data_IF_901566783505
#
_entry.id   IF_901566783505
#
_cell.length_a   1.000
_cell.length_b   1.000
_cell.length_c   1.000
_cell.angle_alpha   90.00
_cell.angle_beta   90.00
_cell.angle_gamma   90.00
#
_symmetry.space_group_name_H-M   'P 1'
#
loop_
_entity.id
_entity.type
_entity.pdbx_description
1 polymer ?
#
# COMPACT_ATOMS: atom_id res chain seq x y z
N UNK A 1 69.36 35.72 -62.72
CA UNK A 1 68.33 36.99 -61.81
C UNK A 1 67.55 36.29 -61.71
N UNK A 2 66.59 35.49 -60.72
CA UNK A 2 65.29 34.13 -60.41
C UNK A 2 65.21 35.30 -58.55
N UNK A 3 63.88 35.37 -58.48
CA UNK A 3 63.09 35.93 -57.64
C UNK A 3 61.89 34.78 -57.38
N UNK A 4 62.28 34.09 -56.24
CA UNK A 4 61.45 32.76 -55.99
C UNK A 4 60.53 33.46 -54.94
N UNK A 5 59.38 33.57 -55.30
CA UNK A 5 57.81 33.50 -54.22
C UNK A 5 57.53 32.68 -53.65
N UNK A 6 57.58 32.58 -52.30
CA UNK A 6 57.03 31.20 -51.29
C UNK A 6 55.29 32.20 -51.07
N UNK A 7 54.95 31.30 -51.76
CA UNK A 7 53.57 31.11 -50.89
C UNK A 7 53.11 30.16 -49.88
N UNK A 8 52.80 31.40 -48.70
CA UNK A 8 52.34 30.65 -47.19
C UNK A 8 50.71 30.15 -47.30
N UNK A 9 50.72 28.49 -47.14
CA UNK A 9 49.23 28.33 -47.05
C UNK A 9 48.68 28.38 -45.57
N UNK A 10 48.07 29.21 -45.11
CA UNK A 10 47.37 29.00 -43.77
C UNK A 10 45.87 27.97 -43.47
N UNK A 11 46.69 26.49 -43.39
CA UNK A 11 44.99 26.05 -42.93
C UNK A 11 44.29 26.37 -41.30
N UNK A 12 43.25 26.80 -42.32
CA UNK A 12 42.01 27.18 -41.05
C UNK A 12 41.64 25.74 -40.72
N UNK A 13 41.97 25.35 -39.86
CA UNK A 13 41.22 23.95 -39.02
C UNK A 13 40.30 24.57 -38.12
N UNK A 14 39.16 24.31 -38.95
CA UNK A 14 37.53 23.98 -38.53
C UNK A 14 37.66 22.75 -37.63
N UNK A 15 37.49 23.24 -36.13
CA UNK A 15 37.46 22.23 -34.97
C UNK A 15 35.61 22.44 -35.26
N UNK A 16 34.93 21.26 -35.94
CA UNK A 16 33.69 21.10 -35.22
C UNK A 16 33.21 20.31 -34.30
N UNK A 17 32.91 20.74 -33.46
CA UNK A 17 32.49 20.36 -31.75
C UNK A 17 31.18 19.48 -32.58
N UNK A 18 31.61 18.66 -32.52
CA UNK A 18 30.06 17.03 -32.61
C UNK A 18 29.47 17.21 -31.25
N UNK A 19 28.58 18.16 -30.87
CA UNK A 19 27.64 18.05 -30.22
C UNK A 19 27.05 16.43 -29.95
N UNK A 20 27.37 15.81 -28.74
CA UNK A 20 27.54 13.73 -28.49
C UNK A 20 25.26 14.59 -28.03
N UNK A 21 25.00 13.79 -29.23
CA UNK A 21 23.51 14.00 -28.54
C UNK A 21 23.45 12.78 -27.12
N UNK A 22 23.14 13.68 -25.71
CA UNK A 22 22.87 13.37 -24.79
C UNK A 22 22.52 11.94 -24.80
N UNK A 23 22.92 10.81 -24.24
CA UNK A 23 22.36 9.04 -24.00
C UNK A 23 21.18 9.59 -23.48
N UNK A 24 19.96 9.81 -23.59
CA UNK A 24 19.10 9.72 -22.82
C UNK A 24 18.87 8.63 -21.89
N UNK A 25 19.20 8.51 -20.48
CA UNK A 25 19.48 7.57 -19.27
C UNK A 25 18.52 7.25 -19.80
N UNK A 26 17.88 6.00 -19.63
CA UNK A 26 16.54 5.20 -19.86
C UNK A 26 16.15 5.62 -17.90
N UNK A 27 15.15 5.76 -18.16
CA UNK A 27 14.44 6.09 -16.29
C UNK A 27 14.57 4.70 -15.87
N UNK A 28 15.04 4.86 -14.41
CA UNK A 28 15.24 3.21 -13.62
C UNK A 28 13.65 3.25 -13.03
N UNK A 29 13.27 1.87 -13.07
CA UNK A 29 12.18 1.51 -13.00
C UNK A 29 12.11 0.74 -11.77
N UNK A 30 10.89 1.17 -10.74
CA UNK A 30 10.43 0.78 -9.06
C UNK A 30 9.41 -0.18 -9.61
N UNK A 31 9.18 -1.32 -9.12
CA UNK A 31 8.26 -2.65 -8.90
C UNK A 31 7.82 -2.08 -7.90
N UNK A 32 6.44 -2.05 -8.07
CA UNK A 32 5.53 -1.78 -6.29
C UNK A 32 4.70 -2.88 -6.01
N UNK A 33 4.63 -3.76 -5.16
CA UNK A 33 3.99 -4.55 -4.91
C UNK A 33 2.56 -3.80 -4.13
N UNK A 34 1.40 -4.63 -4.32
CA UNK A 34 0.24 -4.05 -4.10
C UNK A 34 -0.48 -5.28 -3.53
N UNK A 35 -1.37 -5.34 -2.31
CA UNK A 35 -1.69 -6.37 -1.71
C UNK A 35 -3.29 -6.92 -2.28
N UNK A 36 -3.75 -6.23 -2.99
CA UNK A 36 -5.10 -6.59 -3.61
C UNK A 36 -5.60 -5.45 -4.62
N UNK A 37 -6.36 -5.90 -5.53
CA UNK A 37 -6.83 -5.44 -6.92
C UNK A 37 -7.87 -3.94 -6.20
N UNK A 38 -9.09 -4.59 -5.53
CA UNK A 38 -9.59 -3.40 -5.38
C UNK A 38 -9.42 -3.10 -3.78
N UNK A 39 -8.61 -2.07 -3.66
CA UNK A 39 -7.88 -1.70 -2.42
C UNK A 39 -7.25 -0.27 -2.23
N UNK A 40 -7.40 0.42 -1.61
CA UNK A 40 -6.87 2.49 -1.68
C UNK A 40 -5.60 2.23 -2.22
N UNK A 41 -4.53 1.27 -1.79
CA UNK A 41 -2.90 1.22 -2.27
C UNK A 41 -3.14 1.33 -3.78
N UNK A 42 -3.96 0.08 -4.39
CA UNK A 42 -3.73 0.45 -5.59
C UNK A 42 -4.65 1.23 -6.37
N UNK A 43 -5.25 1.96 -5.73
CA UNK A 43 -6.30 3.58 -6.14
C UNK A 43 -4.58 4.49 -6.04
N UNK A 44 -4.26 4.56 -5.14
CA UNK A 44 -3.24 5.52 -5.02
C UNK A 44 -2.13 5.29 -6.35
N UNK A 45 -1.07 3.94 -6.37
CA UNK A 45 -0.94 4.15 -7.38
C UNK A 45 -1.02 4.06 -8.33
N UNK A 46 -1.85 3.36 -9.40
CA UNK A 46 -2.97 3.39 -10.54
C UNK A 46 -3.04 5.54 -10.48
N UNK A 47 -3.42 6.04 -9.45
CA UNK A 47 -3.61 7.68 -9.80
C UNK A 47 -1.98 7.91 -10.07
N UNK A 48 -1.31 7.52 -9.10
CA UNK A 48 0.14 8.23 -9.39
C UNK A 48 0.47 7.76 -11.30
N UNK A 49 0.30 6.30 -11.41
CA UNK A 49 0.77 6.17 -13.23
C UNK A 49 -0.05 7.11 -14.12
N UNK A 50 -1.47 7.47 -13.66
CA UNK A 50 -2.35 8.31 -14.73
C UNK A 50 -2.15 9.63 -14.50
N UNK A 51 -1.59 10.23 -13.80
CA UNK A 51 -1.31 11.31 -13.58
C UNK A 51 0.47 11.77 -13.98
N UNK A 52 0.98 10.76 -13.87
CA UNK A 52 2.06 10.56 -14.83
C UNK A 52 3.23 11.03 -13.70
N UNK A 53 2.96 10.72 -12.50
CA UNK A 53 3.68 11.64 -11.23
C UNK A 53 5.18 10.89 -11.01
N UNK A 54 5.25 9.42 -11.80
CA UNK A 54 6.45 8.48 -11.52
C UNK A 54 7.43 8.99 -12.58
N UNK A 55 6.74 9.91 -13.91
CA UNK A 55 7.92 10.52 -14.76
C UNK A 55 7.85 11.33 -14.58
N UNK A 56 6.86 12.29 -13.81
CA UNK A 56 7.58 13.80 -13.45
C UNK A 56 8.61 13.93 -12.01
N UNK A 57 8.92 12.60 -11.35
CA UNK A 57 10.19 12.52 -10.52
C UNK A 57 11.43 11.82 -11.36
N UNK A 58 11.19 11.72 -12.89
CA UNK A 58 12.07 10.67 -13.69
C UNK A 58 12.27 9.03 -13.40
N UNK A 59 11.61 8.73 -12.93
CA UNK A 59 11.44 7.56 -12.83
C UNK A 59 9.95 6.79 -13.42
N UNK A 60 10.15 5.24 -13.76
CA UNK A 60 8.90 4.16 -14.55
C UNK A 60 8.41 3.89 -13.14
N UNK A 61 7.06 2.89 -13.15
CA UNK A 61 6.54 2.37 -11.91
C UNK A 61 6.03 0.76 -12.71
N UNK A 62 6.56 -0.22 -12.16
CA UNK A 62 5.85 -1.47 -12.89
C UNK A 62 5.15 -1.72 -11.44
N UNK A 63 3.78 -1.94 -11.39
CA UNK A 63 2.44 -2.50 -10.59
C UNK A 63 2.12 -3.45 -10.98
N UNK A 64 2.70 -4.71 -9.29
CA UNK A 64 1.78 -6.07 -9.28
C UNK A 64 0.87 -6.16 -8.41
N UNK A 65 0.25 -7.06 -8.50
CA UNK A 65 -1.12 -6.70 -7.46
C UNK A 65 -1.13 -8.35 -7.22
N UNK A 66 -1.19 -8.71 -5.98
CA UNK A 66 -1.17 -9.89 -5.47
C UNK A 66 -2.51 -10.37 -4.83
N UNK A 67 -2.58 -11.77 -4.02
CA UNK A 67 -3.90 -11.84 -3.56
C UNK A 67 -3.89 -11.56 -1.96
N UNK A 68 -2.74 -11.26 -1.49
CA UNK A 68 -2.75 -10.71 -0.05
C UNK A 68 -1.56 -10.32 0.32
N UNK A 69 -1.88 -9.53 1.74
CA UNK A 69 -0.32 -8.65 1.82
C UNK A 69 0.51 -9.96 2.21
N UNK A 70 0.37 -11.15 2.77
CA UNK A 70 1.53 -12.05 3.25
C UNK A 70 2.46 -12.26 1.66
N UNK A 71 1.34 -12.17 0.16
CA UNK A 71 2.14 -12.99 -1.10
C UNK A 71 2.88 -11.92 -1.63
N UNK A 72 2.52 -10.21 -0.79
CA UNK A 72 2.99 -9.25 -1.49
C UNK A 72 4.35 -8.76 -1.16
N UNK A 73 4.35 -9.58 0.81
CA UNK A 73 5.66 -9.00 1.29
C UNK A 73 6.54 -10.87 0.86
N UNK A 74 6.70 -11.40 0.44
CA UNK A 74 7.10 -12.63 0.04
C UNK A 74 7.42 -12.38 -1.29
N UNK A 75 6.84 -11.47 -2.36
CA UNK A 75 7.31 -11.43 -3.58
C UNK A 75 8.49 -9.89 -3.09
N UNK A 76 8.24 -9.36 -2.22
CA UNK A 76 9.45 -8.08 -2.04
C UNK A 76 10.19 -9.16 -1.59
N UNK A 77 10.23 -10.07 -0.58
CA UNK A 77 11.83 -10.57 0.35
C UNK A 77 12.48 -11.53 -0.54
N UNK A 78 11.56 -11.76 -2.02
CA UNK A 78 12.27 -12.74 -2.89
C UNK A 78 12.56 -11.18 -4.18
N UNK A 79 12.45 -10.52 -4.31
CA UNK A 79 13.04 -9.16 -4.73
C UNK A 79 12.38 -9.15 -6.04
N UNK A 80 11.14 -9.70 -6.46
CA UNK A 80 10.12 -9.52 -7.52
C UNK A 80 9.22 -8.19 -7.22
N UNK A 81 9.48 -7.41 -6.24
CA UNK A 81 9.02 -5.73 -5.56
C UNK A 81 10.16 -4.95 -4.84
N UNK A 82 10.26 -3.76 -5.17
CA UNK A 82 11.12 -3.00 -4.23
C UNK A 82 10.76 -1.83 -3.16
N UNK A 83 8.90 -1.55 -3.50
CA UNK A 83 8.22 -1.19 -2.39
C UNK A 83 6.96 -1.98 -2.52
N UNK A 84 6.69 -2.00 -0.89
CA UNK A 84 5.14 -2.71 -1.19
C UNK A 84 4.46 -2.05 -0.09
N UNK A 85 3.02 -1.85 -0.26
CA UNK A 85 2.39 -1.85 0.90
C UNK A 85 1.78 -3.02 1.44
N UNK A 86 2.04 -2.72 2.92
CA UNK A 86 1.58 -3.76 3.55
C UNK A 86 1.71 -3.64 5.39
N UNK A 87 0.59 -4.21 5.79
CA UNK A 87 0.73 -4.43 7.62
C UNK A 87 1.58 -3.97 7.97
N UNK A 88 2.52 -3.19 9.00
CA UNK A 88 3.92 -3.13 9.24
C UNK A 88 4.84 -4.05 11.03
N UNK A 89 3.30 -4.94 10.72
CA UNK A 89 3.89 -6.35 11.55
C UNK A 89 4.49 -7.33 10.96
N UNK A 90 4.50 -7.03 9.70
CA UNK A 90 4.51 -8.24 8.41
C UNK A 90 6.31 -7.85 8.53
N UNK A 91 6.97 -6.33 8.56
CA UNK A 91 8.63 -6.42 8.44
C UNK A 91 8.65 -6.55 9.66
N UNK A 92 7.83 -6.73 10.96
CA UNK A 92 8.87 -7.10 12.09
C UNK A 92 8.70 -8.30 12.29
N UNK A 93 7.76 -9.39 11.74
CA UNK A 93 7.79 -11.15 11.66
C UNK A 93 8.67 -11.41 10.53
N UNK A 94 9.05 -10.73 9.61
CA UNK A 94 9.71 -10.88 8.62
C UNK A 94 11.37 -10.72 9.41
N UNK A 95 11.77 -9.40 9.59
CA UNK A 95 13.33 -9.04 10.05
C UNK A 95 13.45 -10.31 11.37
N UNK A 96 12.90 -10.55 12.01
CA UNK A 96 13.21 -11.44 12.90
C UNK A 96 13.57 -12.84 12.14
N UNK A 97 12.94 -13.16 10.72
CA UNK A 97 13.22 -14.00 10.39
C UNK A 97 14.33 -13.91 9.24
N UNK A 98 15.15 -12.59 8.91
CA UNK A 98 16.44 -12.87 8.35
C UNK A 98 15.78 -11.86 7.14
N UNK A 99 14.17 -11.21 7.21
CA UNK A 99 13.96 -10.41 5.49
C UNK A 99 14.46 -8.86 6.14
N UNK A 100 15.17 -8.73 5.87
CA UNK A 100 15.68 -6.94 6.56
C UNK A 100 15.11 -5.68 5.61
N UNK A 101 13.84 -5.34 6.29
CA UNK A 101 12.82 -4.33 5.77
C UNK A 101 12.33 -3.71 6.59
N UNK A 102 12.22 -1.99 6.42
CA UNK A 102 11.95 -0.92 6.88
C UNK A 102 10.40 -0.51 6.42
N UNK A 103 9.56 -0.09 7.24
CA UNK A 103 8.45 0.97 7.54
C UNK A 103 9.27 2.12 6.71
N UNK A 104 8.99 2.94 5.57
CA UNK A 104 9.76 3.91 4.84
C UNK A 104 8.83 5.12 5.06
N UNK A 105 7.67 4.94 5.11
CA UNK A 105 6.45 5.87 5.22
C UNK A 105 5.22 5.32 5.56
N UNK A 106 4.52 6.02 6.67
CA UNK A 106 3.22 5.85 7.13
C UNK A 106 1.97 6.47 5.69
N UNK A 107 1.53 4.95 6.18
CA UNK A 107 0.25 5.43 5.07
C UNK A 107 -1.05 5.28 5.47
N UNK A 108 -0.80 4.58 6.86
CA UNK A 108 -2.70 4.53 7.88
C UNK A 108 -2.44 4.35 8.64
N UNK A 109 -3.42 5.28 9.80
CA UNK A 109 -3.73 4.81 11.40
C UNK A 109 -4.58 4.83 12.17
N UNK A 110 -5.72 3.78 10.61
CA UNK A 110 -6.44 3.16 11.16
C UNK A 110 -7.00 2.40 10.20
N UNK A 111 -8.21 1.56 10.90
CA UNK A 111 -8.65 0.47 9.68
C UNK A 111 -10.07 1.20 9.21
N UNK A 112 -9.48 1.73 8.05
CA UNK A 112 -10.50 2.92 7.77
C UNK A 112 -11.54 1.69 6.46
N UNK A 113 -12.85 1.91 6.62
CA UNK A 113 -13.48 0.88 5.90
C UNK A 113 -13.49 -0.44 5.84
N UNK A 114 -12.95 -0.99 7.43
CA UNK A 114 -12.78 -2.17 7.12
C UNK A 114 -13.88 -2.46 8.33
N UNK A 115 -14.38 -3.67 7.85
CA UNK A 115 -15.58 -4.54 8.45
C UNK A 115 -15.93 -5.89 8.67
N UNK A 116 -16.60 -6.09 10.27
CA UNK A 116 -17.01 -8.03 9.88
C UNK A 116 -18.28 -7.82 9.43
N UNK A 117 -18.31 -8.74 8.48
CA UNK A 117 -20.01 -8.75 7.79
C UNK A 117 -20.53 -10.42 8.01
N UNK A 118 -21.47 -10.40 7.82
CA UNK A 118 -22.32 -11.39 7.68
C UNK A 118 -23.53 -11.40 6.81
N UNK A 119 -23.91 -12.30 6.58
CA UNK A 119 -25.03 -12.64 5.58
C UNK A 119 -26.18 -11.64 5.86
N UNK A 120 -27.40 -11.00 5.31
CA UNK A 120 -28.24 -10.01 6.08
C UNK A 120 -29.19 -10.70 6.38
N UNK A 121 -29.35 -11.98 5.61
CA UNK A 121 -30.18 -13.01 6.41
C UNK A 121 -29.54 -13.40 8.04
N UNK A 122 -28.79 -13.55 8.26
CA UNK A 122 -28.17 -13.71 9.40
C UNK A 122 -28.52 -13.17 10.57
N UNK A 123 -28.69 -14.16 11.83
CA UNK A 123 -28.97 -13.57 13.08
C UNK A 123 -27.33 -13.64 13.84
N UNK A 124 -26.69 -14.08 13.51
CA UNK A 124 -25.15 -14.00 13.91
C UNK A 124 -25.08 -12.23 14.36
N UNK A 125 -24.22 -12.29 15.21
CA UNK A 125 -23.63 -10.96 16.39
C UNK A 125 -22.34 -11.46 16.36
N UNK A 126 -21.19 -10.46 16.87
CA UNK A 126 -19.66 -11.04 16.77
C UNK A 126 -19.83 -12.39 18.07
N UNK A 127 -20.41 -12.08 19.24
CA UNK A 127 -20.47 -13.04 20.28
C UNK A 127 -20.74 -14.47 19.36
N UNK A 128 -21.74 -14.70 18.55
CA UNK A 128 -22.19 -16.06 17.94
C UNK A 128 -21.15 -16.67 17.18
N UNK A 129 -20.05 -15.98 16.97
CA UNK A 129 -19.00 -15.99 16.25
C UNK A 129 -18.40 -17.65 16.53
N UNK A 130 -18.35 -18.00 18.07
CA UNK A 130 -17.55 -19.13 18.35
C UNK A 130 -17.52 -20.42 17.86
N UNK A 131 -16.55 -20.62 16.98
CA UNK A 131 -16.64 -22.47 15.93
C UNK A 131 -17.01 -22.02 14.91
N UNK A 132 -17.44 -20.56 14.66
CA UNK A 132 -17.56 -20.31 13.19
C UNK A 132 -16.61 -20.25 12.25
N UNK A 133 -16.86 -20.04 10.82
CA UNK A 133 -15.40 -19.79 9.82
C UNK A 133 -15.22 -18.42 9.82
N UNK A 134 -14.11 -17.60 9.74
CA UNK A 134 -14.40 -16.09 9.42
C UNK A 134 -13.46 -16.03 8.04
N UNK A 135 -13.47 -15.59 7.06
CA UNK A 135 -12.85 -15.47 5.78
C UNK A 135 -12.25 -14.21 6.25
N UNK A 136 -10.57 -14.30 5.84
CA UNK A 136 -9.28 -13.60 5.30
C UNK A 136 -8.74 -12.97 4.52
N UNK A 137 -7.90 -12.52 4.03
CA UNK A 137 -6.92 -12.42 2.61
C UNK A 137 -6.13 -12.79 2.96
N UNK A 138 -5.34 -13.55 4.11
CA UNK A 138 -3.91 -14.32 4.15
C UNK A 138 -3.86 -14.07 5.56
N UNK A 139 -3.21 -15.23 5.82
CA UNK A 139 -2.61 -15.21 7.17
C UNK A 139 -1.34 -14.08 7.20
N UNK A 140 -1.39 -13.53 8.80
CA UNK A 140 -0.15 -12.02 8.62
C UNK A 140 -0.91 -10.93 8.13
N UNK A 141 -2.07 -10.69 6.97
CA UNK A 141 -2.55 -9.67 7.04
C UNK A 141 -3.08 -8.68 7.76
N UNK A 142 -3.42 -7.52 7.19
CA UNK A 142 -4.20 -6.55 7.89
C UNK A 142 -5.71 -7.61 8.68
N UNK A 143 -6.35 -7.90 7.34
CA UNK A 143 -7.45 -8.69 8.08
C UNK A 143 -7.38 -10.18 8.61
N UNK A 144 -6.25 -10.49 8.87
CA UNK A 144 -5.85 -11.66 10.05
C UNK A 144 -5.72 -10.68 11.00
N UNK A 145 -4.89 -9.68 11.10
CA UNK A 145 -4.92 -9.04 12.52
C UNK A 145 -6.13 -8.52 13.12
N UNK A 146 -7.54 -7.92 12.29
CA UNK A 146 -8.56 -7.46 12.48
C UNK A 146 -8.95 -8.69 13.19
N UNK A 147 -8.89 -10.11 12.37
CA UNK A 147 -9.65 -10.75 12.84
C UNK A 147 -9.44 -11.08 14.33
N UNK A 148 -7.98 -11.36 14.56
CA UNK A 148 -7.45 -11.97 15.56
C UNK A 148 -7.38 -11.24 16.72
N UNK A 149 -7.38 -9.94 16.47
CA UNK A 149 -7.80 -8.90 17.20
C UNK A 149 -9.61 -9.13 17.71
N UNK A 150 -10.36 -9.53 17.11
CA UNK A 150 -11.88 -9.69 17.32
C UNK A 150 -11.94 -10.82 18.42
N UNK A 151 -11.30 -11.55 18.19
CA UNK A 151 -10.90 -13.06 18.85
C UNK A 151 -10.37 -12.58 20.47
N UNK A 152 -9.07 -11.99 20.56
CA UNK A 152 -8.53 -11.32 21.56
C UNK A 152 -9.87 -10.51 21.93
N UNK A 153 -10.33 -9.54 21.58
CA UNK A 153 -11.02 -8.52 22.57
C UNK A 153 -12.48 -8.61 23.09
N UNK A 154 -13.14 -9.90 22.60
CA UNK A 154 -14.39 -10.28 22.70
C UNK A 154 -14.24 -11.84 23.15
N UNK A 155 -13.14 -12.27 23.55
CA UNK A 155 -12.97 -13.13 24.17
C UNK A 155 -13.79 -14.65 23.48
N UNK A 156 -13.67 -14.53 21.90
CA UNK A 156 -13.75 -15.59 21.33
C UNK A 156 -13.35 -16.27 20.59
N UNK A 157 -13.65 -17.48 19.71
CA UNK A 157 -12.40 -18.68 19.09
C UNK A 157 -13.29 -19.17 17.82
N UNK A 158 -13.08 -18.34 16.37
CA UNK A 158 -13.85 -18.86 15.76
C UNK A 158 -12.36 -18.95 14.30
N UNK A 159 -12.67 -20.16 13.59
CA UNK A 159 -11.52 -20.64 12.01
C UNK A 159 -11.38 -19.36 11.48
N UNK A 160 -10.37 -19.04 11.24
CA UNK A 160 -9.37 -17.98 10.11
C UNK A 160 -9.60 -18.73 9.16
N UNK A 161 -9.90 -18.18 7.69
CA UNK A 161 -10.40 -19.02 6.68
C UNK A 161 -9.59 -18.36 5.62
N UNK A 162 -8.47 -18.59 4.86
CA UNK A 162 -7.40 -17.60 4.20
C UNK A 162 -8.43 -17.80 2.87
N UNK A 163 -9.01 -16.53 2.18
CA UNK A 163 -9.51 -16.96 0.63
C UNK A 163 -8.82 -15.66 -0.34
N UNK A 164 -7.88 -15.38 0.32
CA UNK A 164 -7.27 -14.01 -1.13
C UNK A 164 -9.06 -12.86 -0.66
N UNK A 165 -8.42 -11.45 -1.81
CA UNK A 165 -9.06 -10.58 -1.43
C UNK A 165 -10.15 -10.71 -2.04
N UNK A 166 -9.70 -11.14 -3.40
CA UNK A 166 -10.86 -11.59 -4.34
C UNK A 166 -12.09 -12.41 -3.91
N UNK A 167 -11.54 -13.17 -2.51
CA UNK A 167 -12.29 -14.43 -1.98
C UNK A 167 -13.44 -14.24 -1.30
N UNK A 168 -12.83 -13.01 -0.70
CA UNK A 168 -13.78 -12.67 0.42
C UNK A 168 -15.58 -12.34 0.30
N UNK A 169 -15.75 -11.62 -0.52
CA UNK A 169 -17.30 -11.63 -0.98
C UNK A 169 -17.57 -12.58 -1.49
N UNK A 170 -17.23 -13.31 -2.27
CA UNK A 170 -17.65 -14.45 -2.94
C UNK A 170 -18.37 -15.62 -2.49
N UNK A 171 -16.88 -15.91 -1.16
CA UNK A 171 -17.55 -16.80 -0.17
C UNK A 171 -18.22 -16.74 0.75
N UNK A 172 -18.22 -15.54 1.26
CA UNK A 172 -19.56 -14.94 1.85
C UNK A 172 -20.91 -15.13 1.92
N UNK A 173 -20.87 -14.40 0.22
CA UNK A 173 -22.31 -14.95 -0.81
C UNK A 173 -22.70 -16.15 -0.48
N UNK A 174 -21.56 -17.12 -0.88
CA UNK A 174 -22.23 -18.44 -1.18
C UNK A 174 -22.24 -19.61 0.00
N UNK A 175 -22.25 -18.58 1.06
CA UNK A 175 -22.18 -19.48 2.61
C UNK A 175 -21.21 -20.52 2.95
N UNK A 176 -19.74 -20.33 2.32
CA UNK A 176 -18.70 -21.01 2.40
C UNK A 176 -18.20 -20.78 3.86
N UNK A 177 -18.13 -19.31 4.40
CA UNK A 177 -18.17 -19.22 5.74
C UNK A 177 -19.15 -18.15 6.01
N UNK A 178 -18.91 -18.20 7.73
CA UNK A 178 -19.96 -17.66 8.18
C UNK A 178 -20.08 -15.94 8.60
N UNK A 179 -18.78 -15.34 8.70
CA UNK A 179 -18.80 -13.61 8.55
C UNK A 179 -17.16 -13.98 7.79
N UNK A 180 -17.21 -12.64 7.54
CA UNK A 180 -15.87 -12.12 6.73
C UNK A 180 -15.35 -10.93 6.84
N UNK A 181 -14.22 -10.58 7.32
CA UNK A 181 -13.08 -9.19 7.55
C UNK A 181 -13.33 -8.77 5.95
N UNK A 182 -13.83 -7.69 5.24
CA UNK A 182 -13.88 -7.14 4.17
C UNK A 182 -13.06 -5.37 4.27
N UNK A 183 -12.86 -5.13 3.11
CA UNK A 183 -12.08 -4.10 3.12
C UNK A 183 -12.93 -3.22 2.51
N UNK A 184 -12.88 -2.25 2.36
CA UNK A 184 -14.01 -1.07 1.24
C UNK A 184 -12.65 -1.01 -0.28
N UNK A 185 -13.47 -1.03 -1.19
CA UNK A 185 -15.31 -0.43 -1.25
C UNK A 185 -15.78 -1.46 -0.82
N UNK A 186 -15.40 -2.66 -1.03
CA UNK A 186 -16.23 -4.22 -1.08
C UNK A 186 -17.02 -4.13 0.12
N UNK A 187 -16.86 -3.94 1.41
CA UNK A 187 -17.61 -3.59 2.39
C UNK A 187 -18.72 -2.74 2.30
N UNK A 188 -18.45 -1.62 1.80
CA UNK A 188 -19.86 -0.57 1.47
C UNK A 188 -20.60 -1.18 0.32
N UNK A 189 -19.96 -1.59 -0.82
CA UNK A 189 -20.47 -2.14 -1.75
C UNK A 189 -21.61 -3.44 -1.45
N UNK A 190 -21.30 -4.82 -1.09
CA UNK A 190 -22.32 -5.49 -0.38
C UNK A 190 -23.27 -4.84 1.17
N UNK A 191 -22.82 -4.17 1.46
CA UNK A 191 -23.32 -3.30 2.86
C UNK A 191 -24.99 -2.46 2.13
N UNK A 192 -24.33 -1.90 1.11
CA UNK A 192 -25.15 -0.55 0.09
C UNK A 192 -26.25 -1.85 -0.44
N UNK A 193 -25.97 -2.60 -1.03
CA UNK A 193 -26.58 -3.46 -1.79
C UNK A 193 -27.63 -4.90 -0.92
N UNK A 194 -27.35 -4.65 0.23
CA UNK A 194 -27.94 -5.62 1.45
C UNK A 194 -28.12 -7.00 1.01
N UNK A 195 -27.17 -7.54 0.65
CA UNK A 195 -26.64 -8.78 0.56
C UNK A 195 -25.92 -9.15 1.77
N UNK A 196 -25.26 -8.29 2.68
CA UNK A 196 -24.54 -8.43 3.69
C UNK A 196 -24.92 -6.98 4.46
N UNK A 197 -24.67 -7.57 5.97
CA UNK A 197 -24.30 -6.22 6.95
C UNK A 197 -23.38 -6.55 7.70
N UNK A 198 -22.83 -5.10 8.40
CA UNK A 198 -21.67 -5.38 9.35
C UNK A 198 -22.35 -5.45 10.83
N UNK A 199 -21.08 -6.71 11.37
CA UNK A 199 -21.73 -6.73 12.99
C UNK A 199 -20.53 -6.05 13.61
N UNK A 200 -19.49 -5.88 12.56
CA UNK A 200 -18.36 -5.00 13.58
C UNK A 200 -18.05 -4.04 12.72
N UNK A 201 -17.71 -2.91 12.94
CA UNK A 201 -17.11 -1.52 12.36
C UNK A 201 -15.39 -1.18 13.17
N UNK A 202 -14.43 -1.69 12.34
CA UNK A 202 -13.08 -1.80 12.83
C UNK A 202 -12.70 -0.25 12.56
N UNK A 203 -13.17 0.84 11.97
CA UNK A 203 -12.94 1.89 12.02
C UNK A 203 -13.44 2.81 12.74
N UNK A 204 -14.27 2.42 14.21
CA UNK A 204 -14.64 3.03 15.05
C UNK A 204 -14.56 1.91 16.25
N UNK A 205 -14.49 0.45 16.45
CA UNK A 205 -13.64 -0.15 17.99
C UNK A 205 -12.20 -0.66 17.73
N UNK A 206 -12.04 -0.69 16.78
CA UNK A 206 -9.87 -1.24 16.43
C UNK A 206 -9.56 0.23 17.18
N UNK A 207 -8.13 0.08 18.11
CA UNK A 207 -7.48 1.34 18.42
C UNK A 207 -6.98 2.02 17.34
N UNK A 208 -6.51 2.53 17.46
CA UNK A 208 -5.50 3.29 15.92
C UNK A 208 -4.74 3.48 16.15
N UNK A 209 -4.09 2.79 15.26
CA UNK A 209 -2.53 2.52 15.50
C UNK A 209 -1.79 2.25 13.77
N UNK A 210 -0.61 2.66 13.65
CA UNK A 210 0.09 2.17 12.29
C UNK A 210 0.25 0.88 11.86
N UNK A 211 -1.30 0.81 11.25
CA UNK A 211 -1.90 -0.49 10.68
C UNK A 211 -1.20 -0.71 9.42
N UNK A 212 -0.57 0.37 8.35
CA UNK A 212 -0.13 0.11 7.47
C UNK A 212 0.80 1.35 7.00
N UNK A 213 1.85 0.78 6.15
CA UNK A 213 2.76 1.45 5.83
C UNK A 213 3.54 0.88 4.40
N UNK A 214 4.18 2.19 3.61
CA UNK A 214 5.45 1.60 2.72
C UNK A 214 6.65 0.91 2.89
N UNK A 215 6.96 0.06 2.66
CA UNK A 215 8.17 -0.82 3.38
C UNK A 215 8.74 -1.26 1.97
N UNK A 216 10.38 -1.29 2.39
CA UNK A 216 11.07 -1.61 1.51
C UNK A 216 12.09 -2.46 1.82
N UNK A 217 13.02 -3.41 1.50
CA UNK A 217 13.70 -4.23 1.78
C UNK A 217 15.38 -2.94 2.50
N UNK A 218 16.13 -3.27 3.17
CA UNK A 218 17.02 -2.28 3.74
C UNK A 218 18.30 -2.20 3.01
N UNK A 219 18.54 -3.44 1.97
CA UNK A 219 19.65 -3.66 0.74
C UNK A 219 18.76 -2.49 0.21
N UNK A 220 18.06 -2.48 -0.45
CA UNK A 220 17.36 -1.47 -1.37
C UNK A 220 17.24 -0.03 -1.31
N UNK A 221 16.91 0.17 -0.13
CA UNK A 221 16.31 1.51 0.62
C UNK A 221 18.05 2.27 0.60
N UNK A 222 19.12 1.07 0.77
CA UNK A 222 20.84 1.79 1.14
C UNK A 222 20.95 1.77 -0.23
N UNK A 223 21.04 0.69 -1.45
CA UNK A 223 21.63 1.26 -2.65
C UNK A 223 20.92 2.18 -3.75
N UNK A 224 19.95 2.55 -3.65
CA UNK A 224 18.57 2.97 -3.91
C UNK A 224 18.06 4.30 -3.53
N UNK A 225 18.46 4.92 -2.70
CA UNK A 225 17.71 5.66 -1.66
C UNK A 225 17.02 6.40 -2.43
N UNK A 226 17.35 7.23 -3.50
CA UNK A 226 17.06 8.16 -4.60
C UNK A 226 15.50 7.48 -5.29
N UNK A 227 15.16 6.29 -5.35
CA UNK A 227 14.33 5.46 -5.62
C UNK A 227 12.95 5.32 -5.23
N UNK A 228 13.85 5.19 -3.50
CA UNK A 228 12.06 4.93 -2.61
C UNK A 228 12.25 6.33 -2.46
N UNK A 229 12.95 7.61 -2.06
CA UNK A 229 12.61 8.82 -2.33
C UNK A 229 11.40 9.55 -3.11
N UNK A 230 11.51 8.90 -4.62
CA UNK A 230 10.85 9.69 -5.48
C UNK A 230 9.53 8.77 -5.86
N UNK A 231 9.96 7.32 -5.11
CA UNK A 231 8.41 6.54 -5.22
C UNK A 231 7.54 7.42 -3.95
N UNK A 232 8.24 7.16 -2.96
CA UNK A 232 7.26 7.87 -2.17
C UNK A 232 6.71 9.64 -2.31
N UNK A 233 7.43 10.19 -3.70
CA UNK A 233 7.09 11.56 -3.47
C UNK A 233 5.76 11.91 -4.81
N UNK A 234 5.84 10.68 -5.67
CA UNK A 234 4.74 10.14 -6.91
C UNK A 234 3.36 9.93 -5.55
N UNK A 235 3.82 8.78 -4.81
CA UNK A 235 2.67 8.20 -4.73
C UNK A 235 1.77 9.28 -3.73
N UNK A 236 2.33 10.30 -2.83
CA UNK A 236 2.04 11.34 -1.83
C UNK A 236 1.51 12.25 -2.89
N UNK A 237 2.02 12.74 -4.11
CA UNK A 237 1.24 13.33 -4.91
C UNK A 237 0.18 12.89 -5.41
N UNK A 238 -0.06 11.13 -5.64
CA UNK A 238 -1.33 10.30 -6.26
C UNK A 238 -2.49 11.02 -4.79
N UNK A 239 -1.96 10.59 -3.72
CA UNK A 239 -3.02 11.16 -2.64
C UNK A 239 -3.14 12.64 -2.41
N UNK A 240 -2.32 13.61 -2.66
CA UNK A 240 -2.95 14.53 -2.94
C UNK A 240 -3.25 15.14 -3.67
N UNK A 241 -3.17 14.75 -5.32
CA UNK A 241 -4.23 15.01 -6.23
C UNK A 241 -5.44 14.18 -6.00
N UNK A 242 -5.73 13.48 -5.54
CA UNK A 242 -7.33 12.65 -5.00
C UNK A 242 -7.86 13.89 -4.36
N UNK A 243 -7.60 14.34 -3.37
CA UNK A 243 -7.62 14.66 -2.30
C UNK A 243 -8.48 16.08 -2.46
N UNK A 244 -7.46 17.02 -3.57
CA UNK A 244 -8.01 17.91 -4.03
C UNK A 244 -9.13 17.81 -5.17
N UNK A 245 -9.38 16.34 -6.02
CA UNK A 245 -10.15 16.01 -7.31
C UNK A 245 -11.18 15.19 -6.77
N UNK A 246 -12.00 15.34 -5.94
CA UNK A 246 -13.17 14.48 -5.71
C UNK A 246 -13.30 13.73 -6.67
N UNK A 247 -14.43 14.74 -7.58
CA UNK A 247 -15.16 14.19 -8.85
C UNK A 247 -14.28 12.97 -9.58
N UNK A 248 -12.89 13.55 -10.07
CA UNK A 248 -11.82 13.17 -10.50
C UNK A 248 -11.73 11.58 -10.28
N UNK A 249 -11.29 11.69 -8.98
CA UNK A 249 -11.25 10.11 -7.83
C UNK A 249 -12.39 9.71 -8.14
N UNK A 250 -13.82 9.79 -7.63
CA UNK A 250 -14.54 8.90 -7.76
C UNK A 250 -15.01 8.39 -9.08
N UNK A 251 -14.39 9.57 -10.28
CA UNK A 251 -14.73 8.50 -11.39
C UNK A 251 -13.36 7.41 -11.71
N UNK A 252 -12.40 7.68 -11.33
CA UNK A 252 -11.14 6.97 -11.55
C UNK A 252 -11.28 5.58 -10.65
N UNK A 253 -11.94 5.82 -9.42
CA UNK A 253 -12.31 4.77 -8.14
C UNK A 253 -13.64 4.07 -9.04
N UNK A 254 -14.32 4.22 -9.47
CA UNK A 254 -15.61 3.63 -10.23
C UNK A 254 -15.07 3.06 -10.94
N UNK A 255 -14.35 3.20 -12.54
CA UNK A 255 -14.21 2.97 -12.97
C UNK A 255 -13.13 1.80 -12.84
N UNK A 256 -11.87 1.83 -12.04
CA UNK A 256 -10.80 1.02 -11.77
C UNK A 256 -11.39 -0.42 -11.42
N UNK A 257 -12.27 -0.30 -10.61
CA UNK A 257 -13.48 -0.70 -9.68
C UNK A 257 -14.53 -1.60 -9.92
N UNK A 258 -15.13 -1.20 -11.39
CA UNK A 258 -16.35 -1.22 -12.05
C UNK A 258 -17.09 -1.57 -10.85
N UNK A 259 -17.38 -0.26 -10.33
CA UNK A 259 -18.25 -0.35 -9.21
C UNK A 259 -19.12 1.37 -9.37
N UNK A 260 -20.44 0.94 -8.96
CA UNK A 260 -21.06 2.37 -8.38
C UNK A 260 -21.07 3.96 -8.40
N UNK A 261 -20.78 4.75 -8.82
CA UNK A 261 -20.24 5.71 -8.67
C UNK A 261 -20.24 6.81 -6.94
N UNK A 262 -22.12 5.92 -6.58
CA UNK A 262 -21.90 6.29 -5.02
C UNK A 262 -21.62 5.36 -3.64
N UNK A 263 -20.80 4.31 -4.28
CA UNK A 263 -19.65 3.52 -3.88
C UNK A 263 -18.42 4.03 -4.02
N UNK A 264 -18.07 4.53 -5.07
CA UNK A 264 -16.97 4.88 -5.17
C UNK A 264 -16.70 6.35 -4.40
N UNK A 265 -17.39 7.01 -4.22
CA UNK A 265 -18.19 8.10 -3.15
C UNK A 265 -17.48 7.75 -1.32
N UNK A 266 -18.14 6.53 -1.32
CA UNK A 266 -17.95 6.18 -0.18
C UNK A 266 -16.63 6.22 -0.16
N UNK A 267 -16.43 5.44 -0.85
CA UNK A 267 -14.57 4.76 -0.81
C UNK A 267 -14.03 6.02 0.09
N UNK A 268 -13.87 7.47 -1.64
CA UNK A 268 -13.15 8.61 -1.27
C UNK A 268 -13.73 9.05 0.41
N UNK A 269 -14.75 9.22 0.87
CA UNK A 269 -15.37 9.77 1.99
C UNK A 269 -14.36 8.94 3.21
N UNK A 270 -14.80 8.26 3.16
CA UNK A 270 -14.55 7.12 4.12
C UNK A 270 -13.38 6.12 4.77
N UNK A 271 -12.44 6.82 3.50
CA UNK A 271 -11.04 6.02 3.27
C UNK A 271 -10.37 6.96 2.78
N UNK A 272 -10.24 7.02 1.42
CA UNK A 272 -9.49 8.26 0.70
C UNK A 272 -8.81 9.70 1.91
N UNK A 273 -9.93 10.44 2.07
CA UNK A 273 -9.42 11.27 3.00
C UNK A 273 -9.58 11.03 4.32
N UNK A 274 -9.20 9.55 4.93
CA UNK A 274 -8.93 9.44 6.25
C UNK A 274 -7.55 9.01 6.15
N UNK A 275 -6.62 8.55 5.09
CA UNK A 275 -5.58 8.19 4.73
C UNK A 275 -4.14 9.42 5.23
N UNK A 276 -3.16 8.88 5.39
CA UNK A 276 -2.01 9.69 6.49
C UNK A 276 -1.90 10.87 5.08
N UNK A 277 -1.66 12.06 5.45
CA UNK A 277 -0.98 12.67 4.10
C UNK A 277 0.51 12.74 4.09
N UNK A 278 1.13 13.14 4.92
CA UNK A 278 2.85 13.64 5.79
C UNK A 278 3.40 12.11 5.23
N UNK A 279 3.02 11.20 5.74
CA UNK A 279 3.95 10.08 5.42
C UNK A 279 4.94 9.72 5.88
N UNK A 280 5.86 11.04 6.96
CA UNK A 280 6.66 10.85 7.40
C UNK A 280 6.99 9.92 8.82
N UNK A 281 8.03 8.98 8.74
CA UNK A 281 8.20 8.66 9.87
C UNK A 281 8.91 9.37 11.42
N UNK A 282 9.34 10.27 11.33
CA UNK A 282 9.83 11.12 11.79
C UNK A 282 8.88 11.92 12.74
N UNK A 283 7.22 12.26 12.49
CA UNK A 283 6.84 12.92 12.98
C UNK A 283 6.37 11.82 14.68
N UNK A 284 5.49 12.84 15.88
CA UNK A 284 5.77 12.95 17.02
C UNK A 284 4.74 11.37 16.99
N UNK A 285 5.07 10.60 17.63
CA UNK A 285 3.67 9.77 18.75
C UNK A 285 4.43 8.08 17.35
N UNK A 286 5.11 8.49 15.76
CA UNK A 286 4.92 7.20 14.79
C UNK A 286 5.47 6.24 15.43
N UNK A 287 6.74 6.13 16.41
CA UNK A 287 7.45 4.77 17.16
C UNK A 287 6.46 4.35 18.09
N UNK A 288 5.62 4.96 19.01
CA UNK A 288 4.36 4.70 19.34
C UNK A 288 3.29 3.85 18.90
N UNK A 289 3.13 4.60 18.27
CA UNK A 289 2.02 3.69 16.91
C UNK A 289 2.03 2.44 16.49
N UNK A 290 3.45 2.68 16.13
CA UNK A 290 4.37 1.12 15.46
C UNK A 290 4.50 0.46 16.42
N UNK A 291 4.47 0.69 18.22
CA UNK A 291 4.56 -0.47 18.73
C UNK A 291 3.27 -0.80 19.08
N UNK A 292 1.97 0.08 18.90
CA UNK A 292 1.16 -0.22 19.60
C UNK A 292 0.55 -1.04 18.34
N UNK A 293 0.81 -1.04 16.81
CA UNK A 293 0.51 -2.26 15.60
C UNK A 293 1.24 -3.64 16.65
N UNK A 294 2.57 -3.74 16.95
CA UNK A 294 3.32 -4.76 16.56
C UNK A 294 2.86 -5.58 17.90
N UNK A 295 2.24 -4.86 19.29
CA UNK A 295 1.66 -5.35 20.41
C UNK A 295 0.37 -6.15 20.16
N UNK A 296 -0.26 -5.16 19.25
CA UNK A 296 -1.72 -5.66 18.94
C UNK A 296 -1.70 -7.01 17.88
N UNK A 297 -0.60 -6.98 17.37
CA UNK A 297 -0.38 -8.52 16.18
C UNK A 297 0.41 -9.76 17.11
N UNK A 298 0.76 -9.28 18.19
CA UNK A 298 1.58 -9.98 19.27
C UNK A 298 0.11 -10.44 20.25
N UNK A 299 -0.79 -10.09 20.62
CA UNK A 299 -2.12 -10.73 20.86
C UNK A 299 -3.26 -10.80 20.32
N UNK A 300 -3.38 -10.64 18.79
CA UNK A 300 -3.11 -11.80 17.66
C UNK A 300 -2.86 -12.79 17.63
N UNK A 301 -1.96 -13.48 18.47
CA UNK A 301 -0.77 -14.79 18.34
C UNK A 301 0.48 -14.86 16.95
N UNK A 302 0.37 -13.50 16.26
CA UNK A 302 1.92 -13.36 16.12
C UNK A 302 2.73 -13.57 16.91
N UNK A 303 3.99 -14.25 16.83
CA UNK A 303 5.14 -14.35 17.69
C UNK A 303 6.83 -13.51 16.82
N UNK A 304 7.38 -13.85 17.99
CA UNK A 304 9.18 -13.39 17.32
C UNK A 304 8.57 -12.28 15.98
N UNK A 305 8.17 -11.01 16.68
CA UNK A 305 8.17 -9.66 15.87
C UNK A 305 9.32 -8.93 16.41
N UNK A 306 10.26 -8.52 15.37
CA UNK A 306 11.54 -7.81 15.84
C UNK A 306 10.47 -6.42 16.33
N UNK A 307 11.88 -5.17 17.32
CA UNK A 307 11.31 -4.37 17.54
C UNK A 307 10.67 -3.30 16.50
N UNK A 308 9.37 -2.50 16.90
CA UNK A 308 9.28 -0.94 16.21
C UNK A 308 10.25 -0.15 15.84
N UNK A 309 11.78 -0.22 16.95
CA UNK A 309 13.06 0.72 16.31
C UNK A 309 13.41 0.32 15.09
N UNK A 310 14.00 -1.03 15.02
CA UNK A 310 14.55 -1.49 13.98
C UNK A 310 13.89 -1.81 13.12
N UNK A 311 12.45 -1.66 12.91
CA UNK A 311 11.70 -1.71 11.48
C UNK A 311 11.27 -0.36 10.75
N UNK A 312 11.33 0.54 12.09
CA UNK A 312 11.43 2.36 11.58
C UNK A 312 12.10 2.49 11.09
N UNK A 313 12.17 3.11 9.36
CA UNK A 313 12.82 4.47 8.84
C UNK A 313 12.73 5.81 9.08
N UNK A 314 13.42 6.62 9.59
CA UNK A 314 13.38 7.98 9.18
C UNK A 314 14.20 8.59 8.44
N UNK A 315 14.54 7.83 7.09
CA UNK A 315 15.97 8.49 6.21
C UNK A 315 15.04 8.75 4.78
N UNK A 316 13.58 8.98 5.08
CA UNK A 316 12.80 9.19 4.09
C UNK A 316 11.18 10.15 4.60
N UNK A 317 11.29 11.57 3.81
CA UNK A 317 9.56 12.27 3.91
C UNK A 317 9.54 11.92 2.79
N UNK A 318 8.08 11.75 2.30
CA UNK A 318 7.42 12.31 1.27
C UNK A 318 7.43 13.65 0.96
N UNK A 319 7.72 14.47 -0.39
CA UNK A 319 7.66 15.63 -0.36
C UNK A 319 6.61 15.47 -1.79
N UNK A 320 4.92 15.66 -1.98
CA UNK A 320 3.78 15.62 -2.84
C UNK A 320 4.66 16.17 -4.25
N UNK A 321 4.38 15.25 -4.88
CA UNK A 321 5.08 15.36 -6.57
C UNK A 321 3.88 16.58 -7.30
N UNK A 322 3.88 17.55 -7.54
CA UNK A 322 3.09 18.45 -8.20
C UNK A 322 1.97 17.59 -9.07
N UNK A 323 0.85 17.74 -9.44
CA UNK A 323 -0.08 17.28 -10.11
C UNK A 323 -0.28 18.00 -11.46
#
# INVERSE_FOLDING_TARGET
MSITRRHILAAVTASTLLAMPGMAQAAETVRIGLPTKTYWPTTIAETAVRQKLFEKEGITAELTIYRGGAETFEAMAAGAADVILDATSLAAAGRSKGVMSKVVANAAMGSYGWQLMVLSKSTLEVKDLAGKKVAITSAGSGSDLLALWTQQEKKINFTRVPVGGGGLVPNLLAGNVDAAVVYSPLSFQIGKSGEAKTILDYSKEAPANLTAGWIALDKYAKEKPHMVQKTLNALYGALAFMRANKDATVKLIAELYEIPADIAALEYENTIMKLETDGSMSAPNTLAQLQLALELAKLGGMKDLAPAADILSTDFKPVPTKF
#
